data_IF_585160532266
#
_entry.id   IF_585160532266
#
_cell.length_a   1.000
_cell.length_b   1.000
_cell.length_c   1.000
_cell.angle_alpha   90.00
_cell.angle_beta   90.00
_cell.angle_gamma   90.00
#
_symmetry.space_group_name_H-M   'P 1'
#
loop_
_entity.id
_entity.type
_entity.pdbx_description
1 polymer ?
#
# COMPACT_ATOMS: atom_id res chain seq x y z
N UNK A 1 -7.76 -10.14 4.49
CA UNK A 1 -7.82 -8.91 5.95
C UNK A 1 -8.00 -9.93 6.90
N UNK A 2 -6.97 -9.52 8.34
CA UNK A 2 -7.06 -10.71 9.55
C UNK A 2 -7.33 -9.32 10.97
N UNK A 3 -6.86 -9.80 11.81
CA UNK A 3 -6.95 -8.70 13.04
C UNK A 3 -5.84 -8.68 13.33
N UNK A 4 -4.82 -9.77 13.32
CA UNK A 4 -3.70 -10.55 14.12
C UNK A 4 -2.80 -10.14 13.02
N UNK A 5 -1.46 -10.30 12.90
CA UNK A 5 -0.38 -10.16 11.99
C UNK A 5 0.02 -11.60 11.93
N UNK A 6 -0.40 -12.49 12.93
CA UNK A 6 0.04 -13.99 12.78
C UNK A 6 -1.32 -14.44 12.21
N UNK A 7 -2.87 -14.28 12.09
CA UNK A 7 -3.72 -14.53 11.11
C UNK A 7 -3.10 -13.90 9.98
N UNK A 8 -2.95 -13.06 9.72
CA UNK A 8 -2.46 -12.37 8.48
C UNK A 8 -1.35 -13.28 7.60
N UNK A 9 -0.18 -13.98 8.20
CA UNK A 9 0.57 -14.79 7.79
C UNK A 9 0.01 -16.09 7.50
N UNK A 10 -1.06 -16.55 8.71
CA UNK A 10 -1.49 -17.78 8.53
C UNK A 10 -2.67 -17.85 6.66
N UNK A 11 -3.66 -17.03 6.79
CA UNK A 11 -3.86 -16.93 5.57
C UNK A 11 -3.23 -16.59 4.43
N UNK A 12 -1.66 -15.87 4.46
CA UNK A 12 -0.82 -15.96 3.22
C UNK A 12 -0.20 -17.15 3.43
N UNK A 13 -0.07 -17.84 3.97
CA UNK A 13 0.46 -18.82 4.02
C UNK A 13 -0.10 -20.26 3.61
N UNK A 14 -1.74 -19.80 3.05
CA UNK A 14 -2.76 -21.06 2.62
C UNK A 14 -2.88 -20.80 1.53
N UNK A 15 -2.67 -19.48 0.80
CA UNK A 15 -3.08 -18.35 -0.26
C UNK A 15 -2.16 -18.47 -1.59
N UNK A 16 -0.81 -18.13 -0.84
CA UNK A 16 0.49 -17.87 -1.61
C UNK A 16 1.00 -19.24 -1.90
N UNK A 17 1.92 -19.55 -3.68
CA UNK A 17 2.35 -20.40 -3.48
C UNK A 17 2.44 -20.56 -5.14
N UNK A 18 2.75 -21.54 -5.95
CA UNK A 18 2.93 -21.43 -7.26
C UNK A 18 1.71 -22.65 -7.69
N UNK A 19 0.94 -22.20 -8.64
CA UNK A 19 -0.33 -22.21 -9.24
C UNK A 19 -0.11 -22.60 -10.92
N UNK A 20 -0.17 -24.20 -11.36
CA UNK A 20 -0.14 -23.70 -12.61
C UNK A 20 -1.04 -22.87 -13.60
N UNK A 21 -1.88 -23.06 -13.06
CA UNK A 21 -2.77 -21.57 -13.96
C UNK A 21 -2.81 -20.33 -14.01
N UNK A 22 -1.70 -19.95 -12.92
CA UNK A 22 -1.52 -18.43 -13.47
C UNK A 22 0.40 -18.35 -13.11
N UNK A 23 0.95 -17.92 -14.55
CA UNK A 23 2.10 -17.82 -14.87
C UNK A 23 3.02 -17.19 -14.15
N UNK A 24 2.99 -16.30 -13.94
CA UNK A 24 3.42 -15.39 -12.78
C UNK A 24 3.60 -15.78 -11.46
N UNK A 25 2.84 -17.04 -10.90
CA UNK A 25 3.00 -17.56 -9.99
C UNK A 25 4.37 -18.00 -9.37
N UNK A 26 4.99 -18.15 -8.14
CA UNK A 26 6.11 -18.39 -8.02
C UNK A 26 6.26 -19.47 -6.49
N UNK A 27 6.94 -20.50 -6.50
CA UNK A 27 7.36 -20.62 -4.92
C UNK A 27 7.17 -20.17 -3.59
N UNK A 28 6.62 -20.60 -2.58
CA UNK A 28 6.87 -19.25 -1.75
C UNK A 28 7.22 -20.70 -0.24
N UNK A 29 8.25 -20.04 0.24
CA UNK A 29 8.45 -20.74 1.93
C UNK A 29 7.23 -20.13 2.85
N UNK A 30 5.69 -21.53 2.55
CA UNK A 30 5.05 -21.09 3.84
C UNK A 30 5.25 -21.03 5.47
N UNK A 31 6.73 -21.92 5.67
CA UNK A 31 7.06 -22.05 6.91
C UNK A 31 7.75 -21.04 7.47
N UNK A 32 8.40 -20.44 6.95
CA UNK A 32 9.00 -19.20 6.64
C UNK A 32 8.13 -18.16 6.93
N UNK A 33 7.22 -17.59 6.38
CA UNK A 33 6.10 -16.88 6.42
C UNK A 33 5.21 -16.99 7.87
N UNK A 34 5.10 -18.51 8.39
CA UNK A 34 4.39 -18.89 9.59
C UNK A 34 6.16 -18.48 11.03
N UNK A 35 7.18 -19.02 10.80
CA UNK A 35 8.04 -18.54 11.58
C UNK A 35 8.65 -17.07 11.78
N UNK A 36 8.03 -16.19 10.78
CA UNK A 36 8.56 -14.57 10.89
C UNK A 36 7.94 -14.06 12.46
N UNK A 37 6.49 -14.57 12.61
CA UNK A 37 5.48 -13.66 13.57
C UNK A 37 5.55 -14.60 14.75
N UNK A 38 6.09 -15.86 15.21
CA UNK A 38 6.24 -16.61 16.01
C UNK A 38 7.64 -15.53 17.43
N UNK A 39 8.44 -15.39 16.94
CA UNK A 39 9.52 -14.51 17.50
C UNK A 39 9.73 -13.43 16.72
N UNK A 40 9.41 -12.59 16.78
CA UNK A 40 9.75 -11.38 15.11
C UNK A 40 11.06 -10.22 16.37
N UNK A 41 11.88 -10.57 15.33
CA UNK A 41 13.03 -9.50 16.01
C UNK A 41 13.13 -8.41 14.84
N UNK A 42 12.90 -7.07 14.78
CA UNK A 42 13.37 -5.96 14.05
C UNK A 42 15.48 -5.69 14.11
N UNK A 43 15.90 -5.86 15.13
CA UNK A 43 16.94 -5.18 15.78
C UNK A 43 17.89 -5.60 14.62
N UNK A 44 18.37 -4.31 14.06
CA UNK A 44 19.31 -3.86 13.43
C UNK A 44 19.06 -3.61 11.46
N UNK A 45 17.54 -3.47 11.81
CA UNK A 45 17.21 -3.27 10.14
C UNK A 45 17.10 -2.05 9.92
N UNK A 46 17.64 -1.71 8.44
CA UNK A 46 17.52 0.08 8.21
C UNK A 46 16.08 0.03 7.53
N UNK A 47 15.70 0.99 8.21
CA UNK A 47 14.17 1.34 7.77
C UNK A 47 14.14 2.87 7.36
N UNK A 48 13.65 3.28 6.02
CA UNK A 48 13.30 4.12 5.38
C UNK A 48 12.00 4.80 6.05
N UNK A 49 12.00 5.89 5.89
CA UNK A 49 10.82 6.45 6.38
C UNK A 49 10.04 7.50 5.29
N UNK A 50 9.29 7.71 5.01
CA UNK A 50 8.74 9.13 4.58
C UNK A 50 7.09 9.18 4.57
N UNK A 51 7.08 10.50 4.86
CA UNK A 51 5.80 10.59 5.21
C UNK A 51 4.81 10.99 4.24
N UNK A 52 5.12 11.03 2.98
CA UNK A 52 3.86 11.35 1.75
C UNK A 52 4.88 10.75 0.19
N UNK A 53 5.83 10.04 0.16
CA UNK A 53 6.73 9.47 -0.72
C UNK A 53 7.18 10.79 -1.58
N UNK A 54 6.73 11.98 -1.71
CA UNK A 54 6.76 13.17 -2.44
C UNK A 54 5.53 13.26 -3.51
N UNK A 55 4.89 12.32 -3.18
CA UNK A 55 3.69 12.31 -4.39
C UNK A 55 2.13 13.17 -3.92
N UNK A 56 1.86 13.12 -2.43
CA UNK A 56 0.22 13.44 -2.18
C UNK A 56 0.79 14.12 -1.17
N UNK A 57 -0.45 15.47 -0.63
CA UNK A 57 -0.29 15.64 0.73
C UNK A 57 -1.30 14.60 1.72
N UNK A 58 -0.73 14.62 2.85
CA UNK A 58 -1.26 13.84 3.68
C UNK A 58 -1.31 15.14 4.93
N UNK A 59 -2.61 14.19 5.45
CA UNK A 59 -3.33 14.91 6.51
C UNK A 59 -2.81 14.72 7.78
N UNK A 60 -2.76 15.99 8.63
CA UNK A 60 -1.71 16.33 9.68
C UNK A 60 -1.64 15.78 10.84
N UNK A 61 -2.93 15.40 11.07
CA UNK A 61 -3.15 14.23 12.06
C UNK A 61 -2.97 12.51 11.66
N UNK A 62 -3.00 12.08 10.60
CA UNK A 62 -2.33 10.90 10.00
C UNK A 62 -0.62 11.24 10.44
N UNK A 63 -0.01 12.35 9.53
CA UNK A 63 1.06 12.88 9.75
C UNK A 63 1.97 12.51 10.96
N UNK A 64 1.28 12.68 12.17
CA UNK A 64 1.77 12.72 13.79
C UNK A 64 1.33 11.67 13.77
N UNK A 65 0.43 10.72 13.66
CA UNK A 65 0.31 9.57 14.10
C UNK A 65 1.11 8.86 13.49
N UNK A 66 1.46 8.89 12.70
CA UNK A 66 2.30 7.62 11.81
C UNK A 66 3.65 7.99 12.63
N UNK A 67 4.29 9.33 12.07
CA UNK A 67 5.38 9.37 12.93
C UNK A 67 5.50 9.11 14.36
N UNK A 68 4.40 9.09 14.86
CA UNK A 68 4.37 8.49 16.71
C UNK A 68 4.96 7.20 16.48
N UNK A 69 4.84 6.11 15.46
CA UNK A 69 5.27 5.06 15.61
C UNK A 69 6.44 4.63 15.33
N UNK A 70 7.51 5.76 14.37
CA UNK A 70 8.87 5.48 14.75
C UNK A 70 9.64 5.29 15.79
N UNK A 71 9.14 5.81 16.86
CA UNK A 71 9.57 5.79 18.42
C UNK A 71 9.49 4.04 18.62
N UNK A 72 8.73 3.15 18.09
CA UNK A 72 8.87 1.87 18.63
C UNK A 72 9.64 1.48 17.84
N UNK A 73 9.67 1.57 16.31
CA UNK A 73 10.58 0.41 15.47
C UNK A 73 12.28 1.19 16.12
N UNK A 74 12.42 2.38 16.32
CA UNK A 74 13.85 2.84 17.47
C UNK A 74 13.89 1.97 18.58
N UNK A 75 12.88 1.83 19.15
CA UNK A 75 13.12 1.06 20.68
C UNK A 75 13.31 -0.50 20.12
N UNK A 76 12.83 -1.40 19.32
CA UNK A 76 12.88 -2.22 18.87
C UNK A 76 14.24 -2.99 18.46
N UNK A 77 14.98 -1.95 18.02
CA UNK A 77 16.71 -1.88 17.65
C UNK A 77 16.68 -1.48 15.95
N UNK A 78 15.45 -1.28 15.26
CA UNK A 78 15.53 -0.98 13.84
C UNK A 78 16.31 0.58 13.97
N UNK A 79 17.27 0.62 12.68
CA UNK A 79 17.70 2.23 12.54
C UNK A 79 16.66 3.10 11.86
N UNK A 80 16.21 4.29 11.79
CA UNK A 80 15.00 4.56 11.34
C UNK A 80 15.41 6.16 10.39
N UNK A 81 15.64 5.98 9.27
CA UNK A 81 16.15 7.42 8.79
C UNK A 81 14.89 8.04 7.76
N UNK A 82 14.57 9.30 7.65
CA UNK A 82 13.44 9.90 6.83
C UNK A 82 14.64 9.76 4.95
N UNK A 83 13.81 8.79 4.45
CA UNK A 83 14.32 8.53 2.80
C UNK A 83 13.03 7.72 2.03
N UNK A 84 13.27 8.37 1.02
CA UNK A 84 12.69 7.56 -0.29
C UNK A 84 13.22 7.90 -1.48
N UNK A 85 12.77 7.08 -2.40
CA UNK A 85 13.35 6.94 -3.83
C UNK A 85 12.36 8.16 -4.57
N UNK A 86 12.44 8.53 -5.01
CA UNK A 86 11.78 9.66 -6.08
C UNK A 86 10.30 8.44 -6.77
N UNK A 87 9.12 8.81 -6.45
CA UNK A 87 7.78 8.26 -6.81
C UNK A 87 6.87 9.19 -8.07
N UNK A 88 7.66 10.32 -8.73
CA UNK A 88 6.93 11.08 -8.92
C UNK A 88 5.55 10.66 -10.40
N UNK A 89 6.24 9.41 -11.01
CA UNK A 89 5.67 8.84 -12.30
C UNK A 89 4.22 7.91 -11.54
N UNK A 90 4.24 7.79 -10.62
CA UNK A 90 3.11 6.38 -9.89
C UNK A 90 1.83 6.97 -10.43
N UNK A 91 1.40 8.27 -10.32
CA UNK A 91 -0.15 8.61 -10.63
C UNK A 91 -0.17 8.48 -11.97
N UNK A 92 1.20 8.38 -13.20
CA UNK A 92 1.35 7.77 -14.31
C UNK A 92 0.94 6.20 -14.68
N UNK A 93 1.41 5.80 -13.86
CA UNK A 93 1.67 4.42 -14.30
C UNK A 93 0.35 3.67 -13.69
N UNK A 94 -0.36 4.27 -12.58
CA UNK A 94 -1.47 3.97 -12.27
C UNK A 94 -3.01 4.57 -13.58
N UNK A 95 -2.80 5.48 -14.07
CA UNK A 95 -3.89 6.00 -14.88
C UNK A 95 -3.75 4.92 -15.94
N UNK A 96 -2.44 5.04 -16.68
CA UNK A 96 -2.22 3.88 -17.89
C UNK A 96 -2.77 2.05 -17.38
N UNK A 97 -2.08 1.44 -16.52
CA UNK A 97 -2.16 0.34 -16.01
C UNK A 97 -3.35 -0.08 -15.31
N UNK A 98 -4.38 0.95 -14.91
CA UNK A 98 -5.45 0.79 -14.25
C UNK A 98 -6.62 0.86 -15.12
N UNK A 99 -6.22 1.84 -16.04
CA UNK A 99 -7.00 1.60 -17.61
C UNK A 99 -6.75 0.59 -17.89
N UNK A 100 -5.89 0.52 -18.68
CA UNK A 100 -5.46 -0.91 -19.45
C UNK A 100 -6.61 -2.46 -18.94
N UNK A 101 -5.95 -2.50 -17.18
CA UNK A 101 -6.84 -3.56 -16.58
C UNK A 101 -8.30 -3.41 -16.64
N UNK A 102 -8.94 -2.30 -16.60
CA UNK A 102 -10.61 -1.99 -16.68
C UNK A 102 -10.56 -2.61 -17.83
N UNK A 103 -10.09 -1.90 -18.51
CA UNK A 103 -10.76 -2.29 -20.08
C UNK A 103 -10.67 -3.91 -20.33
N UNK A 104 -9.79 -4.37 -19.99
CA UNK A 104 -9.52 -5.96 -20.28
C UNK A 104 -10.37 -6.80 -19.67
N UNK A 105 -11.29 -6.22 -17.68
CA UNK A 105 -12.06 -6.97 -17.25
C UNK A 105 -13.29 -6.89 -17.34
N UNK A 106 -14.13 -5.67 -18.10
CA UNK A 106 -14.95 -5.41 -17.64
C UNK A 106 -15.29 -4.47 -19.13
N UNK A 107 -14.72 -4.22 -20.24
CA UNK A 107 -15.54 -3.57 -21.68
C UNK A 107 -16.52 -4.75 -22.21
N UNK A 108 -16.47 -5.61 -22.29
CA UNK A 108 -17.57 -6.54 -22.75
C UNK A 108 -18.82 -6.36 -21.88
N UNK A 109 -18.81 -5.83 -20.62
CA UNK A 109 -20.13 -5.61 -19.96
C UNK A 109 -21.25 -4.29 -20.50
N UNK A 110 -19.92 -3.51 -20.42
CA UNK A 110 -20.90 -2.11 -20.92
C UNK A 110 -21.93 -1.96 -21.64
N UNK A 111 -21.97 -2.90 -22.49
CA UNK A 111 -22.89 -2.73 -23.69
C UNK A 111 -24.22 -3.02 -22.52
N UNK A 112 -24.55 -4.09 -21.67
CA UNK A 112 -25.92 -4.49 -21.13
C UNK A 112 -25.56 -3.95 -19.97
N UNK A 113 -24.57 -4.07 -18.92
CA UNK A 113 -24.46 -3.84 -17.44
C UNK A 113 -24.18 -2.38 -17.39
N UNK A 114 -24.19 -1.64 -18.23
CA UNK A 114 -23.54 0.07 -17.33
C UNK A 114 -24.77 1.04 -16.99
N UNK A 115 -25.83 0.82 -17.05
CA UNK A 115 -27.31 1.19 -16.24
C UNK A 115 -27.39 0.85 -14.84
N UNK A 116 -26.66 -0.25 -14.52
CA UNK A 116 -26.48 -0.61 -13.05
C UNK A 116 -24.85 -0.71 -12.44
N UNK A 117 -23.76 -0.63 -13.52
CA UNK A 117 -22.20 -0.14 -12.85
C UNK A 117 -22.71 0.80 -12.00
N UNK A 118 -21.76 1.44 -10.62
CA UNK A 118 -21.62 2.25 -9.99
C UNK A 118 -20.25 3.26 -11.32
N UNK A 119 -20.55 4.45 -11.08
CA UNK A 119 -20.38 5.31 -11.89
C UNK A 119 -18.76 5.33 -12.39
N UNK A 120 -17.96 5.66 -11.06
CA UNK A 120 -16.56 5.18 -11.03
C UNK A 120 -15.99 4.01 -11.70
N UNK A 121 -16.75 3.19 -11.76
CA UNK A 121 -16.27 1.92 -12.82
C UNK A 121 -16.47 2.42 -14.06
N UNK A 122 -17.17 2.76 -14.44
CA UNK A 122 -17.72 3.28 -15.93
C UNK A 122 -17.03 4.16 -16.34
N UNK A 123 -16.71 5.06 -15.40
CA UNK A 123 -15.51 6.20 -15.80
C UNK A 123 -14.22 5.47 -16.04
N UNK A 124 -13.91 4.63 -15.10
CA UNK A 124 -12.49 4.18 -15.24
C UNK A 124 -12.45 2.89 -16.68
N UNK A 125 -13.34 2.52 -17.09
CA UNK A 125 -13.45 1.63 -18.44
C UNK A 125 -13.56 2.87 -19.58
N UNK A 126 -14.44 3.64 -19.83
CA UNK A 126 -13.94 5.13 -20.57
C UNK A 126 -12.48 5.36 -20.74
N UNK A 127 -11.96 5.99 -19.42
CA UNK A 127 -10.67 5.86 -19.28
C UNK A 127 -9.53 5.33 -20.24
N UNK A 128 -10.28 4.12 -19.78
CA UNK A 128 -8.92 2.52 -20.09
C UNK A 128 -9.05 2.77 -21.85
N UNK A 129 -10.76 2.77 -22.32
CA UNK A 129 -10.57 3.03 -23.58
C UNK A 129 -9.91 3.86 -24.70
N UNK A 130 -9.77 5.15 -23.83
CA UNK A 130 -9.48 6.31 -24.29
C UNK A 130 -7.83 6.45 -24.38
N UNK A 131 -6.87 5.68 -23.63
CA UNK A 131 -5.81 4.99 -23.56
C UNK A 131 -5.50 4.78 -25.37
N UNK A 132 -4.16 5.47 -25.81
CA UNK A 132 -3.78 5.23 -26.86
C UNK A 132 -2.21 4.34 -26.58
N UNK A 133 -1.86 3.32 -27.16
CA UNK A 133 -1.25 2.33 -27.33
C UNK A 133 0.27 2.71 -26.84
N UNK A 134 0.93 4.39 -27.07
CA UNK A 134 1.59 4.75 -26.54
C UNK A 134 1.94 5.24 -25.52
N UNK A 135 0.30 5.84 -24.86
CA UNK A 135 0.33 5.71 -23.34
C UNK A 135 0.88 4.99 -22.77
N UNK A 136 0.18 3.49 -22.82
CA UNK A 136 -0.14 2.05 -22.46
C UNK A 136 1.80 2.12 -22.28
N UNK A 137 2.15 1.86 -23.27
CA UNK A 137 3.89 1.33 -23.69
C UNK A 137 4.57 2.43 -22.82
N UNK A 138 4.27 3.77 -22.70
CA UNK A 138 4.83 4.91 -21.75
C UNK A 138 4.81 3.89 -20.33
N UNK A 139 3.69 4.23 -19.63
CA UNK A 139 3.37 3.77 -18.51
C UNK A 139 3.85 2.79 -18.08
N UNK A 140 4.42 1.33 -18.97
CA UNK A 140 5.30 0.28 -18.30
C UNK A 140 6.54 0.80 -18.64
N UNK A 141 7.55 1.59 -19.11
CA UNK A 141 8.63 1.96 -19.19
C UNK A 141 8.68 2.63 -18.17
N UNK A 142 7.50 3.30 -17.85
CA UNK A 142 8.07 3.92 -16.04
C UNK A 142 7.69 3.41 -15.13
N UNK A 143 7.09 2.24 -15.41
CA UNK A 143 6.87 1.18 -14.12
C UNK A 143 8.14 0.60 -13.74
N UNK A 144 8.75 0.32 -14.98
CA UNK A 144 10.17 -0.69 -15.35
C UNK A 144 11.04 0.33 -14.05
N UNK A 145 11.02 1.80 -14.75
CA UNK A 145 12.36 2.25 -14.55
C UNK A 145 11.68 3.04 -12.77
N UNK A 146 10.62 2.72 -12.16
CA UNK A 146 10.67 3.31 -10.87
C UNK A 146 10.55 1.74 -10.06
N UNK A 147 10.86 0.55 -10.68
CA UNK A 147 10.94 -0.87 -9.64
C UNK A 147 12.42 -0.86 -10.15
N UNK A 148 13.45 -0.52 -10.67
CA UNK A 148 14.77 -0.47 -10.70
C UNK A 148 14.85 0.58 -9.81
N UNK A 149 14.82 1.84 -9.78
CA UNK A 149 15.23 3.02 -8.94
C UNK A 149 15.01 2.57 -7.35
N UNK A 150 13.59 2.03 -7.30
CA UNK A 150 13.32 1.26 -5.79
C UNK A 150 14.30 -0.21 -5.25
N UNK A 151 13.99 -0.56 -6.35
CA UNK A 151 14.91 -1.78 -5.66
C UNK A 151 16.50 -1.48 -5.22
N UNK A 152 17.49 -0.43 -6.20
CA UNK A 152 18.15 0.46 -6.23
C UNK A 152 18.45 0.77 -4.84
N UNK A 153 17.45 1.73 -4.10
CA UNK A 153 17.29 1.95 -3.12
C UNK A 153 16.85 1.15 -1.79
N UNK A 154 16.41 -0.22 -1.81
CA UNK A 154 16.08 -1.24 -1.11
C UNK A 154 17.66 -2.19 -1.06
N UNK A 155 18.55 -1.87 -1.61
CA UNK A 155 20.02 -2.12 -1.31
C UNK A 155 20.77 -1.50 0.34
N UNK A 156 19.87 -0.04 0.48
CA UNK A 156 20.49 0.52 1.14
C UNK A 156 19.57 0.26 2.40
N UNK A 157 18.24 -0.39 2.89
CA UNK A 157 17.25 -0.05 3.23
C UNK A 157 16.49 -1.53 3.14
N UNK A 158 16.12 -2.09 4.50
CA UNK A 158 15.18 -3.43 4.19
C UNK A 158 13.83 -3.08 4.45
N UNK A 159 13.32 -1.60 4.83
CA UNK A 159 11.89 -1.17 4.61
C UNK A 159 11.90 0.09 4.31
N UNK A 160 10.75 0.41 3.88
CA UNK A 160 9.77 1.77 4.24
C UNK A 160 8.46 1.49 4.54
N UNK A 161 8.75 3.09 5.31
CA UNK A 161 7.23 3.10 6.47
C UNK A 161 6.81 4.06 5.63
N UNK A 162 5.52 4.79 5.57
CA UNK A 162 5.29 5.41 5.01
C UNK A 162 3.37 5.60 5.77
N UNK A 163 2.37 6.40 5.89
CA UNK A 163 0.96 6.35 6.25
C UNK A 163 0.52 5.15 5.21
N UNK A 164 -0.75 4.73 5.65
CA UNK A 164 -1.15 3.65 4.31
C UNK A 164 -1.97 4.66 3.24
N UNK A 165 -2.86 4.99 4.22
CA UNK A 165 -3.61 6.44 3.12
C UNK A 165 -3.04 7.77 3.92
N UNK A 166 -3.01 8.82 2.82
CA UNK A 166 -3.14 10.52 2.99
C UNK A 166 -4.06 11.23 4.09
N UNK A 167 -5.18 10.96 3.91
CA UNK A 167 -6.17 10.63 5.04
C UNK A 167 -6.67 9.80 5.94
N UNK A 168 -7.88 10.65 7.43
CA UNK A 168 -8.28 9.28 7.96
C UNK A 168 -10.11 8.77 7.43
N UNK A 169 -10.60 8.11 7.57
CA UNK A 169 -11.80 7.84 7.36
C UNK A 169 -12.28 9.25 7.05
N UNK A 170 -13.39 9.26 6.19
CA UNK A 170 -14.09 10.36 5.68
C UNK A 170 -15.49 10.30 5.48
N UNK A 171 -16.11 11.32 5.52
CA UNK A 171 -17.60 10.88 5.38
C UNK A 171 -18.51 10.14 4.01
N UNK A 172 -19.21 9.21 4.02
CA UNK A 172 -19.89 8.61 2.80
C UNK A 172 -20.33 9.28 1.53
N UNK A 173 -20.91 10.69 2.16
CA UNK A 173 -21.15 11.40 1.00
C UNK A 173 -19.97 11.84 -0.36
N UNK A 174 -18.69 12.03 0.42
CA UNK A 174 -17.14 11.81 -0.04
C UNK A 174 -16.88 10.79 -0.82
N UNK A 175 -18.25 10.14 -2.01
CA UNK A 175 -18.02 8.75 -2.32
C UNK A 175 -16.67 8.63 -3.52
N UNK A 176 -15.97 9.49 -3.68
CA UNK A 176 -14.92 9.80 -4.88
C UNK A 176 -13.95 9.72 -3.67
N UNK A 177 -13.86 10.05 -2.80
CA UNK A 177 -12.78 10.55 -1.73
C UNK A 177 -13.04 11.70 -1.35
N UNK A 178 -11.91 12.69 -0.45
CA UNK A 178 -12.06 13.47 0.80
C UNK A 178 -12.06 14.49 -1.10
N UNK A 179 -12.60 15.98 -1.11
CA UNK A 179 -11.85 16.69 -1.88
C UNK A 179 -11.00 17.58 -1.91
N UNK A 180 -10.07 17.94 -1.14
CA UNK A 180 -9.37 18.40 -0.61
C UNK A 180 -8.18 17.48 0.62
N UNK A 181 -6.95 17.96 0.68
CA UNK A 181 -6.27 17.63 1.64
C UNK A 181 -5.30 18.92 2.16
N UNK A 182 -5.55 19.04 3.66
CA UNK A 182 -4.66 20.45 4.01
C UNK A 182 -4.97 21.26 2.76
N UNK A 183 -6.24 21.72 2.45
CA UNK A 183 -6.72 22.64 1.77
C UNK A 183 -6.30 22.70 0.47
N UNK A 184 -5.27 21.80 -0.32
CA UNK A 184 -5.21 21.04 -1.23
C UNK A 184 -5.99 20.43 -1.87
N UNK A 185 -6.69 20.78 -3.42
CA UNK A 185 -7.51 19.98 -4.13
C UNK A 185 -7.31 18.92 -4.66
N UNK A 186 -8.03 17.69 -4.52
CA UNK A 186 -7.35 16.83 -5.39
C UNK A 186 -8.22 16.64 -6.48
N UNK A 187 -6.84 16.00 -7.32
CA UNK A 187 -7.14 16.04 -8.87
C UNK A 187 -7.99 14.89 -9.76
N UNK A 188 -8.08 14.09 -8.74
CA UNK A 188 -8.88 12.79 -9.37
C UNK A 188 -9.37 11.80 -7.75
N UNK A 189 -10.18 11.18 -7.83
CA UNK A 189 -10.43 10.29 -6.90
C UNK A 189 -9.30 9.03 -6.30
N UNK A 190 -8.41 8.52 -7.09
CA UNK A 190 -7.54 7.56 -6.51
C UNK A 190 -6.55 8.53 -5.61
N UNK A 191 -6.23 9.47 -5.60
CA UNK A 191 -4.88 10.77 -5.36
C UNK A 191 -5.23 10.18 -3.95
N UNK A 192 -6.17 10.18 -2.96
CA UNK A 192 -6.28 9.67 -1.46
C UNK A 192 -5.33 8.36 -1.90
N UNK A 193 -5.61 7.01 -2.32
CA UNK A 193 -4.75 5.79 -2.50
C UNK A 193 -3.23 5.74 -3.04
N UNK A 194 -2.86 6.97 -3.31
CA UNK A 194 -1.44 7.10 -4.55
C UNK A 194 -0.12 6.12 -3.51
N UNK A 195 0.01 6.84 -1.78
CA UNK A 195 0.55 5.33 -1.52
C UNK A 195 0.62 4.15 -1.53
N UNK A 196 -0.49 3.70 -1.54
CA UNK A 196 -0.84 1.93 -1.45
C UNK A 196 -0.38 1.82 -2.97
N UNK A 197 -0.86 2.61 -3.97
CA UNK A 197 -0.59 2.19 -5.28
C UNK A 197 1.11 2.06 -5.50
N UNK A 198 2.05 3.18 -4.98
CA UNK A 198 2.96 3.20 -5.15
C UNK A 198 4.12 1.78 -5.13
N UNK A 199 3.96 1.11 -4.25
CA UNK A 199 4.10 -0.19 -4.00
C UNK A 199 3.77 -1.72 -4.67
N UNK A 200 2.54 -1.24 -4.95
CA UNK A 200 1.59 -2.25 -5.92
C UNK A 200 1.94 -2.11 -7.26
N UNK A 201 2.35 -1.22 -8.06
CA UNK A 201 2.51 -0.72 -8.87
C UNK A 201 3.93 -1.67 -9.79
N UNK A 202 4.75 -1.84 -8.80
CA UNK A 202 6.18 -2.51 -8.47
C UNK A 202 5.88 -3.83 -8.01
N UNK A 203 5.18 -4.48 -7.70
CA UNK A 203 4.80 -5.92 -7.03
C UNK A 203 5.41 -5.84 -6.05
N UNK A 204 5.90 -4.69 -5.15
CA UNK A 204 6.32 -5.10 -3.78
C UNK A 204 5.61 -5.41 -2.73
N UNK A 205 5.90 -6.33 -1.83
CA UNK A 205 5.06 -6.93 -0.42
C UNK A 205 4.87 -5.59 0.55
N UNK A 206 3.69 -5.69 0.85
CA UNK A 206 3.68 -4.84 1.44
C UNK A 206 2.01 -5.06 2.72
N UNK A 207 1.82 -4.40 3.83
CA UNK A 207 1.13 -4.31 4.93
C UNK A 207 0.77 -3.33 5.63
N UNK A 208 -0.42 -3.29 5.65
CA UNK A 208 -1.20 -2.00 6.50
C UNK A 208 -1.63 -2.73 8.15
N UNK A 209 -0.77 -1.87 8.88
CA UNK A 209 -0.82 -2.28 10.36
C UNK A 209 -1.94 -0.92 10.82
N UNK A 210 -2.44 -0.98 12.32
CA UNK A 210 -2.56 -0.13 12.66
C UNK A 210 -1.82 0.74 13.72
N UNK A 211 -1.54 2.41 13.51
CA UNK A 211 -0.92 2.96 13.87
C UNK A 211 -1.04 3.93 15.00
N UNK A 212 -2.70 4.02 15.23
CA UNK A 212 -2.84 4.31 16.20
C UNK A 212 -4.22 5.23 15.81
N UNK A 213 -5.00 6.32 16.55
CA UNK A 213 -6.33 7.07 16.55
C UNK A 213 -6.04 8.28 16.21
N UNK A 214 -6.98 8.74 15.43
CA UNK A 214 -6.63 10.26 15.24
C UNK A 214 -7.38 11.17 16.50
N UNK A 215 -7.11 12.50 16.92
CA UNK A 215 -7.76 13.18 18.16
C UNK A 215 -9.80 12.46 18.12
N UNK A 216 -10.10 12.68 16.83
CA UNK A 216 -11.66 11.92 16.62
C UNK A 216 -11.81 11.07 16.74
N UNK A 217 -10.32 10.08 17.52
CA UNK A 217 -10.78 8.05 17.32
C UNK A 217 -10.86 8.01 15.84
N UNK A 218 -10.54 8.17 15.13
CA UNK A 218 -10.65 7.63 13.60
C UNK A 218 -9.46 6.79 13.42
N UNK A 219 -9.31 5.88 13.04
CA UNK A 219 -8.16 4.65 12.48
C UNK A 219 -7.15 5.47 11.33
N UNK A 220 -6.21 5.29 11.81
CA UNK A 220 -4.82 5.44 10.96
C UNK A 220 -4.30 4.36 10.89
N UNK A 221 -3.69 3.81 9.78
CA UNK A 221 -3.08 3.00 9.01
C UNK A 221 -1.01 3.26 9.13
N UNK A 222 -0.58 2.52 9.65
CA UNK A 222 0.47 2.04 8.54
C UNK A 222 1.18 1.47 7.89
N UNK A 223 1.39 1.47 6.92
CA UNK A 223 2.05 1.13 5.93
C UNK A 223 3.48 0.62 5.93
N UNK A 224 3.83 -0.88 6.00
CA UNK A 224 5.16 -1.15 6.11
C UNK A 224 5.88 -2.35 4.34
N UNK A 225 6.58 -1.62 4.06
CA UNK A 225 7.00 -1.89 2.59
C UNK A 225 8.22 -2.95 2.64
N UNK A 226 8.39 -3.65 2.09
CA UNK A 226 9.51 -4.75 1.75
C UNK A 226 10.39 -4.81 0.52
N UNK A 227 11.54 -5.26 0.74
CA UNK A 227 11.98 -5.69 -0.84
C UNK A 227 11.50 -7.04 -1.82
N UNK A 228 10.96 -6.67 -2.90
CA UNK A 228 10.50 -7.48 -4.05
C UNK A 228 10.81 -8.88 -3.20
N UNK A 229 9.79 -10.05 -3.32
CA UNK A 229 9.59 -11.24 -2.36
C UNK A 229 10.12 -11.23 -1.37
N UNK A 230 10.33 -10.23 -0.58
CA UNK A 230 10.76 -10.67 1.12
C UNK A 230 9.33 -10.16 2.18
N UNK A 231 8.43 -11.01 1.96
CA UNK A 231 7.18 -10.80 2.44
C UNK A 231 7.60 -11.45 4.12
N UNK A 232 8.47 -11.93 4.54
CA UNK A 232 9.35 -12.89 5.42
C UNK A 232 9.41 -11.56 6.32
N UNK A 233 10.43 -10.53 5.65
CA UNK A 233 10.69 -9.68 6.80
C UNK A 233 9.64 -8.45 6.73
N UNK A 234 8.29 -8.18 5.73
CA UNK A 234 7.39 -7.46 5.99
C UNK A 234 6.90 -7.97 7.22
N UNK A 235 5.93 -9.63 7.28
CA UNK A 235 5.71 -9.87 8.41
C UNK A 235 6.03 -9.67 9.61
N UNK A 236 7.42 -10.16 9.60
CA UNK A 236 8.15 -9.96 10.96
C UNK A 236 8.42 -8.35 11.34
N UNK A 237 8.70 -7.54 10.46
CA UNK A 237 8.05 -6.50 11.31
C UNK A 237 7.16 -5.85 11.57
N UNK A 238 5.72 -6.19 11.01
CA UNK A 238 4.53 -5.97 11.29
C UNK A 238 4.42 -6.42 13.14
N UNK A 239 4.39 -7.72 12.74
CA UNK A 239 4.66 -8.70 14.10
C UNK A 239 5.15 -8.18 15.27
N UNK A 240 6.69 -8.07 15.01
CA UNK A 240 7.31 -7.32 16.33
C UNK A 240 6.42 -5.89 16.34
N UNK A 241 5.99 -4.73 15.70
CA UNK A 241 5.25 -4.09 16.10
C UNK A 241 4.24 -4.04 16.92
N UNK A 242 3.41 -4.90 15.87
CA UNK A 242 2.10 -5.45 16.77
C UNK A 242 2.20 -6.02 18.37
N UNK A 243 3.28 -6.65 18.91
CA UNK A 243 4.02 -7.19 20.13
C UNK A 243 4.15 -5.65 20.84
N UNK A 244 4.93 -4.96 20.23
CA UNK A 244 5.23 -3.68 21.10
C UNK A 244 4.16 -2.40 21.11
N UNK A 245 3.18 -2.66 20.33
CA UNK A 245 1.79 -1.83 20.10
C UNK A 245 0.89 -2.39 19.79
N UNK A 246 0.48 -3.38 21.10
CA UNK A 246 -0.66 -4.03 20.88
C UNK A 246 -2.01 -3.19 20.38
N UNK A 247 -3.06 -3.91 19.46
CA UNK A 247 -4.66 -3.30 18.89
C UNK A 247 -5.69 -4.41 19.70
N UNK A 248 -5.53 -5.26 19.90
CA UNK A 248 -6.35 -6.21 19.79
C UNK A 248 -7.64 -5.82 21.29
N UNK A 249 -7.49 -5.02 22.06
CA UNK A 249 -8.31 -4.18 22.76
C UNK A 249 -9.06 -3.16 22.10
N UNK A 250 -8.23 -2.84 20.91
CA UNK A 250 -9.15 -1.58 20.58
C UNK A 250 -10.65 -2.25 19.62
N UNK A 251 -11.68 -1.71 20.52
CA UNK A 251 -12.91 -2.40 19.63
C UNK A 251 -13.50 -1.01 19.02
N UNK A 252 -14.75 -1.12 18.31
CA UNK A 252 -15.86 -0.13 17.59
C UNK A 252 -16.69 0.47 18.80
N UNK A 253 -17.31 1.81 18.98
CA UNK A 253 -18.35 1.30 20.26
C UNK A 253 -19.36 1.17 18.75
N UNK A 254 -20.20 0.12 19.51
CA UNK A 254 -21.12 -0.65 19.27
C UNK A 254 -22.66 -0.46 19.80
#
# INVERSE_FOLDING_TARGET
>A
MARTVADTALMLSAIAGQDPRVPISYPVDTRALLAAVKRPSIKGLRIAWSPDLGITPVDHEVKRVTEATLAVFRKLGARVEEAHPAFDEVGEIVRTSRGFMMVAAHEDKLATWKPVMQENLVKNIEQGLALTVSEVANGERLRTNLFHRVRQFMERYDLILTPTTPVPPFALEHRSGPPAINGVPMKHYIQWALLTYAFTVINAPAISVPAGLTKDRLPVGLQIAGRWRDEVTVLRAAAAFEQAQPWDHLRPPV
#
